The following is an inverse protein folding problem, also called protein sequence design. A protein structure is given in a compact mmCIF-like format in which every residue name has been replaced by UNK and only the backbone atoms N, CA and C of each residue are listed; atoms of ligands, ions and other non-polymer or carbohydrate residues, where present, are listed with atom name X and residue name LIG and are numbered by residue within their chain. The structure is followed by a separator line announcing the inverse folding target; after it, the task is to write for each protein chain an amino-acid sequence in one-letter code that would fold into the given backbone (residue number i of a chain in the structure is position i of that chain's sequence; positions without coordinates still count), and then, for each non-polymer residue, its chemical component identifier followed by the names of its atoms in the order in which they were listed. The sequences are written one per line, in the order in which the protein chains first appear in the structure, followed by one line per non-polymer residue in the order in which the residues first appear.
data_IF_272058548694
#
_entry.id   IF_272058548694
#
_cell.length_a   1.000
_cell.length_b   1.000
_cell.length_c   1.000
_cell.angle_alpha   90.00
_cell.angle_beta   90.00
_cell.angle_gamma   90.00
#
_symmetry.space_group_name_H-M   'P 1'
#
loop_
_entity.id
_entity.type
_entity.pdbx_description
1 polymer ?
#
# COMPACT_ATOMS: atom_id res chain seq x y z
N UNK A 1 -5.62 -3.63 -17.88
CA UNK A 1 -6.70 -4.56 -17.55
C UNK A 1 -7.52 -3.89 -17.45
N UNK A 2 -8.76 -3.47 -17.40
CA UNK A 2 -9.99 -3.38 -16.59
C UNK A 2 -10.11 -4.33 -15.62
N UNK A 3 -10.32 -4.06 -14.47
CA UNK A 3 -10.53 -5.62 -13.39
C UNK A 3 -11.17 -6.70 -14.81
N UNK A 4 -11.00 -7.69 -14.28
CA UNK A 4 -12.18 -8.91 -15.16
C UNK A 4 -13.70 -8.56 -15.23
N UNK A 5 -14.53 -8.87 -16.01
CA UNK A 5 -15.67 -8.65 -16.37
C UNK A 5 -16.68 -9.37 -14.85
N UNK A 6 -16.06 -10.44 -14.29
CA UNK A 6 -16.54 -11.15 -13.32
C UNK A 6 -15.70 -10.90 -12.06
N UNK A 7 -14.68 -9.94 -12.12
CA UNK A 7 -14.26 -9.38 -10.96
C UNK A 7 -15.77 -9.59 -9.41
N UNK A 8 -15.54 -9.75 -8.37
CA UNK A 8 -16.37 -9.58 -7.47
C UNK A 8 -16.85 -8.47 -7.07
N UNK A 9 -16.37 -7.57 -6.60
CA UNK A 9 -16.61 -5.82 -6.27
C UNK A 9 -16.85 -5.08 -7.54
N UNK A 10 -16.73 -6.03 -8.64
CA UNK A 10 -17.47 -5.29 -10.17
C UNK A 10 -18.74 -5.64 -9.95
N UNK A 11 -19.14 -6.68 -9.87
CA UNK A 11 -20.21 -7.72 -9.94
C UNK A 11 -21.44 -6.95 -9.15
N UNK A 12 -20.84 -7.50 -7.69
CA UNK A 12 -21.66 -7.08 -6.45
C UNK A 12 -21.93 -5.77 -5.91
N UNK A 13 -21.29 -5.11 -6.62
CA UNK A 13 -21.08 -3.46 -6.30
C UNK A 13 -21.41 -2.37 -6.45
N UNK A 14 -21.07 -2.73 -8.33
CA UNK A 14 -21.74 -2.10 -9.08
C UNK A 14 -20.39 -0.75 -9.44
N UNK A 15 -19.59 -1.11 -8.72
CA UNK A 15 -18.19 0.10 -9.12
C UNK A 15 -16.85 -0.32 -9.47
N UNK A 16 -16.94 0.21 -11.02
CA UNK A 16 -15.06 0.15 -11.71
C UNK A 16 -14.47 1.34 -10.67
N UNK A 17 -13.24 0.03 -10.16
CA UNK A 17 -12.07 0.92 -9.75
C UNK A 17 -11.19 1.77 -11.02
N UNK A 18 -11.63 3.27 -10.77
CA UNK A 18 -11.11 4.03 -11.62
C UNK A 18 -10.13 4.92 -11.34
N UNK A 19 -9.12 4.33 -11.95
CA UNK A 19 -7.75 4.91 -12.09
C UNK A 19 -7.06 4.29 -13.67
N UNK A 20 -6.37 5.44 -14.18
CA UNK A 20 -5.80 4.82 -15.48
C UNK A 20 -4.59 3.69 -15.09
N UNK A 21 -4.52 2.59 -14.95
CA UNK A 21 -3.45 1.16 -14.70
C UNK A 21 -2.73 1.84 -15.76
N UNK A 22 -1.57 2.50 -15.63
CA UNK A 22 -0.46 2.00 -16.85
C UNK A 22 0.02 0.57 -16.71
N UNK A 23 -0.01 -0.09 -17.73
CA UNK A 23 -0.06 -1.20 -17.77
C UNK A 23 1.75 -1.56 -18.68
N UNK A 24 2.82 -1.60 -18.86
CA UNK A 24 3.81 -1.53 -19.38
C UNK A 24 3.69 -2.69 -20.00
N UNK A 25 3.92 -2.30 -21.83
CA UNK A 25 3.46 -3.76 -22.47
C UNK A 25 4.94 -4.14 -22.81
N UNK A 26 5.84 -3.81 -22.24
CA UNK A 26 7.10 -4.55 -22.44
C UNK A 26 7.66 -5.33 -21.65
N UNK A 27 6.61 -5.27 -20.19
CA UNK A 27 6.73 -6.73 -19.44
C UNK A 27 6.03 -7.69 -19.49
N UNK A 28 6.61 -8.92 -20.75
CA UNK A 28 5.96 -10.36 -20.40
C UNK A 28 5.81 -10.85 -18.86
N UNK A 29 4.39 -11.25 -18.84
CA UNK A 29 4.23 -12.09 -17.99
C UNK A 29 3.28 -10.82 -16.49
N UNK A 30 3.69 -9.57 -17.09
CA UNK A 30 3.86 -8.89 -15.81
C UNK A 30 1.99 -8.71 -15.45
N UNK A 31 1.31 -8.76 -16.52
CA UNK A 31 -0.05 -8.36 -16.12
C UNK A 31 -0.69 -9.74 -15.36
N UNK A 32 -0.33 -10.61 -15.64
CA UNK A 32 -0.71 -12.33 -15.78
C UNK A 32 -0.04 -12.33 -13.98
N UNK A 33 0.90 -11.88 -13.65
CA UNK A 33 1.91 -12.07 -12.00
C UNK A 33 0.92 -11.27 -11.31
N UNK A 34 0.55 -9.66 -11.61
CA UNK A 34 0.00 -8.87 -10.95
C UNK A 34 -1.86 -9.42 -10.53
N UNK A 35 -2.30 -10.08 -11.31
CA UNK A 35 -3.71 -10.75 -11.83
C UNK A 35 -3.47 -11.95 -10.39
N UNK A 36 -2.49 -13.37 -11.17
CA UNK A 36 -2.19 -14.39 -9.71
C UNK A 36 -1.99 -14.11 -8.63
N UNK A 37 -0.90 -13.35 -8.32
CA UNK A 37 0.27 -13.47 -7.15
C UNK A 37 -0.42 -12.01 -6.08
N UNK A 38 -1.42 -10.98 -6.53
CA UNK A 38 -1.04 -10.13 -5.95
C UNK A 38 -2.72 -9.78 -5.72
N UNK A 39 -3.22 -9.82 -7.01
CA UNK A 39 -4.90 -9.31 -6.87
C UNK A 39 -5.84 -10.54 -6.18
N UNK A 40 -5.53 -12.02 -6.69
CA UNK A 40 -6.20 -12.99 -6.20
C UNK A 40 -6.18 -13.13 -5.35
N UNK A 41 -4.78 -12.85 -4.60
CA UNK A 41 -4.27 -13.11 -3.28
C UNK A 41 -4.87 -12.08 -1.99
N UNK A 42 -5.47 -10.29 -2.69
CA UNK A 42 -5.69 -9.54 -1.96
C UNK A 42 -7.71 -10.01 -1.70
N UNK A 43 -8.41 -10.95 -2.93
CA UNK A 43 -9.52 -11.31 -3.17
C UNK A 43 -9.61 -12.32 -2.03
N UNK A 44 -8.35 -13.15 -1.59
CA UNK A 44 -8.73 -14.43 -0.78
C UNK A 44 -8.54 -13.42 0.68
N UNK A 45 -8.50 -12.45 0.98
CA UNK A 45 -8.42 -11.81 2.24
C UNK A 45 -9.54 -11.27 3.12
N UNK A 46 -10.21 -11.79 4.01
CA UNK A 46 -10.88 -11.24 4.81
C UNK A 46 -10.77 -9.77 5.15
N UNK A 47 -11.63 -8.77 4.37
CA UNK A 47 -11.98 -7.34 4.58
C UNK A 47 -12.98 -6.78 5.48
N UNK A 48 -12.58 -5.93 6.29
CA UNK A 48 -13.32 -5.26 7.12
C UNK A 48 -13.47 -4.12 6.67
N UNK A 49 -14.68 -3.27 6.72
CA UNK A 49 -15.10 -1.43 6.01
C UNK A 49 -14.83 -1.51 7.62
N UNK A 50 -13.63 -0.33 7.03
CA UNK A 50 -13.75 1.03 7.89
C UNK A 50 -14.85 2.25 8.03
N UNK A 51 -16.33 1.89 8.66
CA UNK A 51 -17.29 2.92 8.46
C UNK A 51 -17.17 4.28 8.83
N UNK A 52 -17.19 5.41 8.09
CA UNK A 52 -16.74 6.80 8.62
C UNK A 52 -17.92 7.28 9.99
N UNK A 53 -17.29 7.29 10.91
CA UNK A 53 -17.89 7.73 12.29
C UNK A 53 -17.60 9.56 12.22
N UNK A 54 -18.70 10.36 12.14
CA UNK A 54 -18.07 11.86 12.40
C UNK A 54 -17.64 12.33 13.25
N UNK A 55 -16.88 13.62 13.40
CA UNK A 55 -15.25 13.88 13.77
C UNK A 55 -14.39 13.07 14.43
N UNK A 56 -14.50 11.88 13.99
CA UNK A 56 -13.22 11.47 13.60
C UNK A 56 -12.09 10.65 12.90
N UNK A 57 -10.83 10.52 13.20
CA UNK A 57 -9.76 10.40 12.48
C UNK A 57 -9.83 8.32 12.22
N UNK A 58 -9.66 7.93 11.21
CA UNK A 58 -9.35 6.49 11.43
C UNK A 58 -7.65 6.39 11.43
N UNK A 59 -7.53 5.80 12.36
CA UNK A 59 -5.56 5.90 12.49
C UNK A 59 -5.35 4.52 12.04
N UNK A 60 -4.03 3.79 11.24
CA UNK A 60 -3.58 2.92 11.18
C UNK A 60 -2.30 3.27 11.46
N UNK A 61 -1.51 2.08 11.82
CA UNK A 61 0.25 1.88 11.79
C UNK A 61 0.99 1.49 10.57
N UNK A 62 1.99 2.29 10.38
CA UNK A 62 2.84 2.24 8.98
C UNK A 62 3.92 1.17 9.66
N UNK A 63 4.93 0.92 8.08
CA UNK A 63 5.64 -0.17 8.42
C UNK A 63 6.93 0.50 9.29
N UNK A 64 7.47 1.53 9.65
CA UNK A 64 8.38 1.78 10.53
C UNK A 64 8.03 1.06 11.85
N UNK A 65 6.60 1.41 12.30
CA UNK A 65 6.33 1.48 13.48
C UNK A 65 5.78 -0.44 13.74
N UNK A 66 5.64 -0.95 12.44
CA UNK A 66 5.67 -2.57 12.13
C UNK A 66 7.40 -2.95 12.57
N UNK A 67 8.49 -2.38 12.10
CA UNK A 67 9.76 -2.91 12.65
C UNK A 67 10.00 -2.53 14.35
N UNK A 68 9.89 -1.46 14.34
CA UNK A 68 10.28 -0.97 16.14
C UNK A 68 9.48 -2.26 16.88
N UNK A 69 8.45 -2.76 16.85
CA UNK A 69 7.53 -3.79 17.40
C UNK A 69 8.13 -4.99 17.03
N UNK A 70 8.98 -5.60 16.29
CA UNK A 70 8.70 -6.75 15.39
C UNK A 70 7.25 -7.59 15.19
N UNK A 71 6.68 -6.86 14.52
CA UNK A 71 5.40 -7.61 14.12
C UNK A 71 4.27 -7.56 15.18
N UNK A 72 4.42 -7.34 16.37
CA UNK A 72 3.51 -7.50 17.52
C UNK A 72 2.50 -6.17 16.83
N UNK A 73 2.82 -5.18 16.32
CA UNK A 73 1.37 -4.25 15.59
C UNK A 73 2.22 -4.29 13.89
N UNK A 74 1.29 -4.32 13.12
CA UNK A 74 1.41 -4.84 11.54
C UNK A 74 0.82 -3.75 10.64
N UNK A 75 1.66 -3.06 10.12
CA UNK A 75 1.37 -2.49 8.86
C UNK A 75 0.03 -3.08 8.29
N UNK A 76 -1.01 -2.41 8.40
CA UNK A 76 -2.02 -2.63 8.17
C UNK A 76 -2.39 -2.52 6.21
N UNK A 77 -2.87 -3.91 5.80
CA UNK A 77 -3.29 -4.00 4.42
C UNK A 77 -4.50 -3.57 4.21
N UNK A 78 -4.60 -2.24 3.44
CA UNK A 78 -6.11 -1.20 2.89
C UNK A 78 -5.88 -1.04 1.62
N UNK A 79 -7.01 -1.24 1.37
CA UNK A 79 -7.39 -0.62 -0.26
C UNK A 79 -8.76 0.16 -0.15
N UNK A 80 -8.68 1.23 -1.14
CA UNK A 80 -9.83 2.11 -1.17
C UNK A 80 -10.75 1.75 -2.73
N UNK A 81 -12.29 2.06 -2.19
CA UNK A 81 -13.85 1.73 -3.18
C UNK A 81 -14.31 2.71 -2.61
N UNK A 82 -14.60 3.02 -3.98
CA UNK A 82 -15.30 4.56 -3.98
C UNK A 82 -16.97 3.79 -4.42
N UNK A 83 -17.95 3.69 -3.70
CA UNK A 83 -19.54 2.76 -3.79
C UNK A 83 -20.49 4.26 -3.73
N UNK A 84 -20.03 5.30 -3.75
CA UNK A 84 -20.67 6.63 -3.27
C UNK A 84 -21.32 7.43 -4.77
N UNK A 85 -20.80 6.71 -5.73
CA UNK A 85 -21.17 7.11 -7.48
C UNK A 85 -20.88 8.46 -7.24
N UNK A 86 -20.37 9.63 -6.61
CA UNK A 86 -20.08 10.71 -6.41
C UNK A 86 -18.30 11.17 -6.34
N UNK A 87 -17.72 12.58 -6.43
CA UNK A 87 -16.51 12.63 -5.78
C UNK A 87 -16.24 12.39 -4.41
N UNK A 88 -15.13 11.63 -3.74
CA UNK A 88 -14.86 11.08 -2.54
C UNK A 88 -13.49 11.55 -1.95
N UNK A 89 -13.73 12.60 -1.46
CA UNK A 89 -12.18 13.32 -0.76
C UNK A 89 -11.76 12.49 0.37
N UNK A 90 -10.15 12.73 0.35
CA UNK A 90 -9.18 11.46 1.23
C UNK A 90 -8.35 12.23 1.54
N UNK A 91 -8.06 13.13 2.69
CA UNK A 91 -6.45 14.01 3.28
C UNK A 91 -5.97 12.93 3.85
N UNK A 92 -5.43 11.95 3.68
CA UNK A 92 -4.53 11.59 4.38
C UNK A 92 -2.89 11.99 4.94
N UNK A 93 -2.46 12.13 6.07
CA UNK A 93 -1.08 12.73 6.96
C UNK A 93 -0.54 11.78 7.49
N UNK A 94 0.65 11.91 7.20
CA UNK A 94 1.42 10.41 7.65
C UNK A 94 2.43 11.18 8.80
N UNK A 95 2.36 10.36 10.00
CA UNK A 95 3.23 11.12 11.17
C UNK A 95 4.25 10.01 11.21
N UNK A 96 5.54 10.42 11.28
CA UNK A 96 6.87 9.18 11.25
C UNK A 96 8.25 10.12 12.07
N UNK A 97 9.25 9.22 12.51
CA UNK A 97 9.91 9.70 13.20
C UNK A 97 11.08 10.85 12.34
N UNK A 98 12.33 11.09 12.52
CA UNK A 98 13.09 12.29 11.85
C UNK A 98 13.43 11.07 11.08
N UNK A 99 14.12 12.03 10.03
CA UNK A 99 15.11 11.27 9.00
C UNK A 99 16.01 10.12 8.89
N UNK A 100 16.80 11.01 10.28
CA UNK A 100 17.90 10.19 10.54
C UNK A 100 17.84 9.67 11.85
N UNK A 101 16.43 9.31 12.27
CA UNK A 101 16.43 8.14 13.18
C UNK A 101 16.39 6.70 12.74
N UNK A 102 17.06 5.91 13.68
CA UNK A 102 17.35 4.36 13.47
C UNK A 102 16.29 3.65 14.11
N UNK A 103 15.83 2.92 12.90
CA UNK A 103 14.38 2.05 13.37
C UNK A 103 15.28 0.28 13.39
N UNK A 104 14.87 0.19 14.97
CA UNK A 104 15.30 -1.11 15.27
C UNK A 104 14.38 -1.65 16.47
N UNK A 105 14.26 -3.14 16.52
CA UNK A 105 13.53 -3.17 17.48
C UNK A 105 13.49 -2.37 18.70
N UNK A 106 12.35 -2.41 19.37
CA UNK A 106 12.18 -1.24 20.40
C UNK A 106 12.05 -2.38 21.40
N UNK A 107 11.65 -4.19 21.24
CA UNK A 107 11.14 -4.98 22.15
C UNK A 107 12.38 -5.92 21.76
N UNK A 108 12.56 -6.60 23.32
CA UNK A 108 13.08 -7.38 23.91
C UNK A 108 12.99 -9.26 23.04
N UNK A 109 13.44 -9.20 21.55
CA UNK A 109 13.10 -10.56 21.52
C UNK A 109 14.36 -11.48 21.30
N UNK A 110 14.06 -12.23 21.57
CA UNK A 110 16.16 -13.60 21.23
C UNK A 110 16.28 -13.39 19.88
N UNK A 111 15.51 -13.15 18.88
CA UNK A 111 15.95 -13.05 17.25
C UNK A 111 15.28 -11.60 16.81
N UNK A 112 15.56 -10.29 16.74
CA UNK A 112 15.27 -9.43 15.86
C UNK A 112 14.84 -9.73 14.29
N UNK A 113 13.60 -9.19 13.95
CA UNK A 113 13.31 -10.37 12.53
C UNK A 113 13.81 -8.96 11.13
N UNK A 114 14.45 -7.62 11.50
CA UNK A 114 14.32 -6.68 10.62
C UNK A 114 16.06 -6.61 11.44
N UNK A 115 16.81 -6.55 10.40
CA UNK A 115 18.14 -5.22 10.55
C UNK A 115 18.02 -3.95 10.74
N UNK A 116 18.48 -3.32 11.47
CA UNK A 116 18.17 -2.05 11.53
C UNK A 116 18.42 -0.76 10.27
N UNK A 117 17.49 0.01 10.33
CA UNK A 117 17.77 1.08 9.08
C UNK A 117 17.35 2.44 9.30
N UNK A 118 17.86 3.61 8.69
CA UNK A 118 17.01 4.84 8.79
C UNK A 118 15.70 4.98 8.17
N UNK A 119 15.12 5.67 9.04
CA UNK A 119 13.95 6.03 8.60
C UNK A 119 14.13 6.95 7.22
N UNK A 120 14.48 7.48 6.93
CA UNK A 120 14.88 8.13 5.36
C UNK A 120 15.48 7.59 4.48
N UNK A 121 16.29 6.15 4.83
CA UNK A 121 16.87 5.38 3.90
C UNK A 121 14.98 4.42 3.51
N UNK A 122 14.65 3.86 4.50
CA UNK A 122 13.74 3.60 4.17
C UNK A 122 12.19 3.95 3.79
N UNK A 123 12.22 5.50 3.94
CA UNK A 123 10.85 5.95 2.70
C UNK A 123 11.53 6.60 1.42
N UNK A 124 12.64 6.50 1.68
CA UNK A 124 13.42 6.83 -0.08
C UNK A 124 12.91 5.35 -0.54
N UNK A 125 13.91 4.04 -0.05
CA UNK A 125 13.42 2.96 -0.69
C UNK A 125 11.97 2.72 -1.15
N UNK A 126 11.14 2.99 0.03
CA UNK A 126 9.47 3.20 -0.51
C UNK A 126 9.44 3.60 -1.99
N UNK A 127 9.35 4.91 -1.55
CA UNK A 127 9.32 6.07 -2.99
C UNK A 127 9.62 5.48 -4.17
N UNK A 128 11.01 5.11 -3.73
CA UNK A 128 11.62 4.40 -5.42
C UNK A 128 10.60 3.24 -5.91
N UNK A 129 10.62 2.39 -4.91
CA UNK A 129 9.34 1.04 -5.09
C UNK A 129 7.94 1.57 -5.76
N UNK A 130 7.47 2.81 -5.64
CA UNK A 130 6.09 3.05 -5.79
C UNK A 130 5.53 3.90 -7.15
N UNK A 131 7.20 4.68 -7.08
CA UNK A 131 7.24 5.82 -8.35
C UNK A 131 8.57 5.56 -9.44
N UNK A 132 8.78 3.78 -9.48
CA UNK A 132 9.65 3.74 -10.43
C UNK A 132 9.77 4.19 -11.97
N UNK A 133 8.47 4.44 -12.43
CA UNK A 133 8.49 5.37 -13.60
C UNK A 133 9.28 6.69 -13.48
N UNK A 134 9.39 7.74 -12.65
CA UNK A 134 9.87 8.64 -12.57
C UNK A 134 11.47 8.59 -12.71
N UNK A 135 12.07 7.89 -12.43
CA UNK A 135 13.21 7.30 -12.38
C UNK A 135 13.86 7.39 -14.36
N UNK A 136 12.98 7.18 -14.87
CA UNK A 136 13.21 7.02 -16.45
C UNK A 136 13.24 8.02 -17.34
N UNK A 137 13.37 9.32 -16.43
CA UNK A 137 12.89 10.61 -16.92
C UNK A 137 14.37 11.72 -17.10
N UNK A 138 15.40 10.95 -16.40
CA UNK A 138 16.31 11.81 -15.81
C UNK A 138 18.13 11.66 -16.75
N UNK A 139 17.43 10.60 -17.75
CA UNK A 139 18.76 10.41 -18.29
C UNK A 139 18.64 10.69 -19.77
N UNK A 140 18.00 12.36 -19.84
CA UNK A 140 18.31 13.04 -20.96
C UNK A 140 18.63 14.26 -21.32
N UNK A 141 19.89 14.71 -21.12
CA UNK A 141 20.65 15.50 -21.27
C UNK A 141 22.10 15.62 -21.60
#
# INVERSE_FOLDING_TARGET
MELPADDKDRIERGAILYGPNFWPDNLHGFRECIYSEFYLKMLSLEWTNAKPIPNTFVVNIGDLMQRWTDDQFKSTIHRVINTSGTIRYSIPVFFGPNYFAEIKSLINNEKEKYEPILAGEYLTQRSNDTYQYRQNHTSST
#
